data_IF_873830472095
#
_entry.id   IF_873830472095
#
_cell.length_a   1.000
_cell.length_b   1.000
_cell.length_c   1.000
_cell.angle_alpha   90.00
_cell.angle_beta   90.00
_cell.angle_gamma   90.00
#
_symmetry.space_group_name_H-M   'P 1'
#
loop_
_entity.id
_entity.type
_entity.pdbx_description
1 polymer ?
#
# COMPACT_ATOMS: atom_id res chain seq x y z
N UNK A 1 -26.13 -9.91 -58.65
CA UNK A 1 -24.53 -10.07 -58.71
C UNK A 1 -24.09 -8.50 -57.62
N UNK A 2 -24.36 -7.89 -57.65
CA UNK A 2 -24.09 -6.80 -56.45
C UNK A 2 -24.62 -7.42 -55.29
N UNK A 3 -25.68 -8.02 -54.57
CA UNK A 3 -26.37 -8.46 -53.35
C UNK A 3 -25.48 -9.69 -52.79
N UNK A 4 -25.14 -10.41 -53.68
CA UNK A 4 -23.93 -11.56 -53.05
C UNK A 4 -23.23 -10.70 -53.29
N UNK A 5 -22.35 -9.63 -53.62
CA UNK A 5 -21.31 -9.23 -53.14
C UNK A 5 -21.22 -8.49 -51.45
N UNK A 6 -22.23 -7.41 -51.35
CA UNK A 6 -22.79 -7.16 -50.14
C UNK A 6 -22.46 -8.03 -49.10
N UNK A 7 -23.36 -9.23 -49.19
CA UNK A 7 -23.36 -10.32 -48.10
C UNK A 7 -22.30 -10.79 -47.86
N UNK A 8 -21.27 -11.11 -49.16
CA UNK A 8 -19.89 -11.70 -48.57
C UNK A 8 -18.76 -10.34 -47.86
N UNK A 9 -19.18 -9.47 -48.38
CA UNK A 9 -18.37 -8.35 -47.42
C UNK A 9 -19.22 -8.15 -45.78
N UNK A 10 -20.57 -8.02 -45.74
CA UNK A 10 -20.95 -8.15 -44.42
C UNK A 10 -20.92 -9.62 -43.52
N UNK A 11 -20.80 -10.70 -44.60
CA UNK A 11 -20.38 -11.79 -43.46
C UNK A 11 -18.84 -11.63 -42.91
N UNK A 12 -17.86 -11.61 -44.23
CA UNK A 12 -16.41 -11.01 -44.04
C UNK A 12 -16.28 -10.46 -42.69
N UNK A 13 -17.05 -9.04 -42.56
CA UNK A 13 -16.71 -7.91 -41.62
C UNK A 13 -17.37 -8.60 -39.87
N UNK A 14 -18.32 -9.59 -40.46
CA UNK A 14 -18.55 -10.55 -38.93
C UNK A 14 -17.56 -11.60 -38.77
N UNK A 15 -17.42 -11.98 -39.55
CA UNK A 15 -16.54 -13.41 -38.96
C UNK A 15 -14.71 -12.41 -38.45
N UNK A 16 -14.68 -11.06 -39.30
CA UNK A 16 -13.34 -10.27 -38.51
C UNK A 16 -13.44 -9.74 -36.76
N UNK A 17 -14.98 -9.83 -37.25
CA UNK A 17 -15.53 -8.88 -35.25
C UNK A 17 -15.44 -9.85 -34.66
N UNK A 18 -15.98 -11.00 -34.85
CA UNK A 18 -15.98 -12.56 -34.20
C UNK A 18 -14.37 -12.98 -34.05
N UNK A 19 -13.64 -12.73 -34.67
CA UNK A 19 -12.02 -13.19 -34.59
C UNK A 19 -11.42 -11.56 -33.64
N UNK A 20 -11.83 -10.87 -33.54
CA UNK A 20 -11.31 -9.75 -32.56
C UNK A 20 -11.54 -9.90 -31.10
N UNK A 21 -12.51 -10.77 -30.58
CA UNK A 21 -12.90 -10.91 -29.45
C UNK A 21 -11.66 -11.52 -28.69
N UNK A 22 -10.39 -10.96 -28.85
CA UNK A 22 -9.72 -11.24 -27.32
C UNK A 22 -10.49 -12.18 -26.61
N UNK A 23 -9.90 -13.00 -25.70
CA UNK A 23 -9.98 -13.54 -24.73
C UNK A 23 -10.26 -12.62 -23.41
N UNK A 24 -11.39 -12.45 -22.94
CA UNK A 24 -11.44 -11.28 -22.12
C UNK A 24 -11.39 -12.32 -20.91
N UNK A 25 -9.83 -12.02 -20.58
CA UNK A 25 -9.48 -12.88 -19.20
C UNK A 25 -10.48 -11.91 -17.93
N UNK A 26 -11.57 -12.58 -17.69
CA UNK A 26 -12.30 -12.23 -16.43
C UNK A 26 -11.51 -12.56 -15.66
N UNK A 27 -11.22 -11.54 -14.82
CA UNK A 27 -10.45 -11.25 -13.77
C UNK A 27 -11.62 -11.59 -12.82
N UNK A 28 -11.39 -12.34 -11.54
CA UNK A 28 -12.48 -12.60 -10.75
C UNK A 28 -13.54 -11.86 -10.38
N UNK A 29 -14.18 -11.86 -9.91
CA UNK A 29 -15.80 -11.32 -9.47
C UNK A 29 -14.75 -9.82 -8.39
N UNK A 30 -14.89 -8.70 -8.68
CA UNK A 30 -14.19 -7.88 -7.36
C UNK A 30 -15.14 -7.66 -6.93
N UNK A 31 -14.98 -7.87 -5.52
CA UNK A 31 -15.96 -7.44 -4.60
C UNK A 31 -15.61 -5.85 -3.41
N UNK A 32 -14.42 -6.04 -3.33
CA UNK A 32 -13.92 -4.94 -2.83
C UNK A 32 -12.64 -4.60 -3.08
N UNK A 33 -12.18 -2.96 -3.07
CA UNK A 33 -11.01 -2.25 -3.67
C UNK A 33 -11.01 -1.16 -3.33
N UNK A 34 -9.89 -1.00 -2.32
CA UNK A 34 -9.74 0.65 -1.71
C UNK A 34 -7.92 1.19 -1.92
N UNK A 35 -8.02 2.28 -2.24
CA UNK A 35 -6.72 2.61 -2.29
C UNK A 35 -6.30 3.57 -0.75
N UNK A 36 -5.82 3.15 0.18
CA UNK A 36 -5.38 3.36 1.42
C UNK A 36 -4.85 4.89 1.30
N UNK A 37 -5.37 5.62 2.29
CA UNK A 37 -4.72 7.29 2.28
C UNK A 37 -4.71 8.21 1.07
N UNK A 38 -5.61 7.41 0.04
CA UNK A 38 -5.84 7.88 -1.11
C UNK A 38 -6.95 8.58 -1.79
N UNK A 39 -7.22 8.94 -3.05
CA UNK A 39 -7.94 9.35 -3.53
C UNK A 39 -8.51 8.40 -4.72
N UNK A 40 -9.98 7.38 -5.06
CA UNK A 40 -10.05 6.64 -6.23
C UNK A 40 -8.98 6.39 -7.03
N UNK A 41 -9.31 5.27 -8.20
CA UNK A 41 -8.26 4.77 -8.84
C UNK A 41 -8.42 3.88 -9.51
N UNK A 42 -8.30 3.55 -10.77
CA UNK A 42 -8.55 2.23 -11.45
C UNK A 42 -7.26 2.12 -12.24
N UNK A 43 -7.06 0.97 -11.95
CA UNK A 43 -5.74 0.09 -12.19
C UNK A 43 -5.32 -0.33 -13.83
N UNK A 44 -4.66 -0.60 -14.25
CA UNK A 44 -4.33 -1.30 -16.03
C UNK A 44 -4.87 -2.42 -16.08
N UNK A 45 -5.42 -3.51 -15.07
CA UNK A 45 -6.17 -4.35 -15.15
C UNK A 45 -7.82 -3.94 -15.27
N UNK A 46 -8.17 -2.62 -14.98
CA UNK A 46 -9.48 -2.25 -14.49
C UNK A 46 -10.16 -2.50 -13.36
N UNK A 47 -9.10 -2.70 -12.46
CA UNK A 47 -9.64 -2.95 -11.15
C UNK A 47 -10.39 -1.45 -10.50
N UNK A 48 -10.93 -1.16 -10.12
CA UNK A 48 -11.60 -0.09 -9.44
C UNK A 48 -11.07 0.02 -8.05
N UNK A 49 -10.61 0.54 -7.79
CA UNK A 49 -9.97 0.74 -5.84
C UNK A 49 -11.03 2.28 -5.36
N UNK A 50 -11.95 2.25 -5.08
CA UNK A 50 -12.27 3.45 -4.36
C UNK A 50 -11.65 3.98 -3.67
N UNK A 51 -12.22 5.43 -3.13
CA UNK A 51 -11.43 6.60 -2.28
C UNK A 51 -11.40 5.88 -0.74
N UNK A 52 -10.55 6.03 0.12
CA UNK A 52 -10.24 5.16 1.43
C UNK A 52 -11.63 5.84 2.15
N UNK A 53 -12.26 4.60 2.85
CA UNK A 53 -13.70 4.81 3.26
C UNK A 53 -13.49 5.42 5.15
N UNK A 54 -12.11 4.97 5.23
CA UNK A 54 -11.43 5.63 6.81
C UNK A 54 -10.77 7.57 6.52
N UNK A 55 -11.21 7.77 5.83
CA UNK A 55 -10.69 9.46 5.38
C UNK A 55 -11.14 9.99 6.03
N UNK A 56 -10.81 10.83 7.10
CA UNK A 56 -11.11 11.84 8.52
C UNK A 56 -11.82 11.34 9.27
N UNK A 57 -11.67 9.59 9.41
CA UNK A 57 -11.91 8.81 10.82
C UNK A 57 -11.04 8.49 11.60
N UNK A 58 -9.88 7.15 11.10
CA UNK A 58 -9.45 6.47 11.61
C UNK A 58 -7.63 6.52 10.85
N UNK A 59 -6.83 6.33 11.72
CA UNK A 59 -5.79 6.12 10.93
C UNK A 59 -5.07 7.92 10.33
N UNK A 60 -3.54 8.28 10.06
CA UNK A 60 -3.41 9.15 9.13
C UNK A 60 -3.16 9.20 7.37
N UNK A 61 -3.75 9.26 7.10
CA UNK A 61 -3.46 9.34 5.07
C UNK A 61 -2.10 10.09 5.14
N UNK A 62 -1.11 9.40 4.27
CA UNK A 62 -0.34 10.08 4.00
C UNK A 62 0.02 10.04 2.31
N UNK A 63 0.78 10.46 1.56
CA UNK A 63 0.88 10.66 0.17
C UNK A 63 3.07 10.65 -0.17
N UNK A 64 3.46 10.50 1.24
CA UNK A 64 4.96 10.69 1.14
C UNK A 64 5.89 9.82 -0.17
N UNK A 65 5.01 8.78 -0.13
CA UNK A 65 5.35 7.57 -1.21
C UNK A 65 5.50 8.45 -2.78
N UNK A 66 4.53 9.48 -2.66
CA UNK A 66 4.81 10.12 -4.40
C UNK A 66 5.87 10.99 -4.52
N UNK A 67 6.93 11.29 -3.58
CA UNK A 67 8.14 11.38 -3.84
C UNK A 67 9.17 10.24 -4.47
N UNK A 68 9.02 8.92 -4.60
CA UNK A 68 9.40 8.24 -5.04
C UNK A 68 8.89 7.63 -6.19
N UNK A 69 9.74 7.03 -7.62
CA UNK A 69 9.07 5.71 -8.37
C UNK A 69 8.94 4.36 -7.70
N UNK A 70 8.12 3.80 -7.73
CA UNK A 70 8.39 2.80 -7.04
C UNK A 70 8.16 1.65 -8.31
N UNK A 71 8.99 0.80 -7.60
CA UNK A 71 9.49 -0.26 -8.65
C UNK A 71 8.83 -1.48 -8.55
N UNK A 72 8.58 -2.64 -9.49
CA UNK A 72 7.54 -3.78 -9.81
C UNK A 72 6.41 -3.28 -10.66
N UNK A 73 5.57 -1.99 -10.57
CA UNK A 73 4.77 -1.80 -11.27
C UNK A 73 4.63 -0.56 -12.09
N UNK A 74 3.98 -0.39 -13.04
CA UNK A 74 3.76 0.37 -14.36
C UNK A 74 3.51 1.49 -13.74
N UNK A 75 3.84 2.86 -14.61
CA UNK A 75 3.53 4.02 -13.90
C UNK A 75 2.21 4.55 -13.20
N UNK A 76 1.13 4.16 -13.76
CA UNK A 76 -0.32 4.47 -13.65
C UNK A 76 -0.79 3.65 -12.22
N UNK A 77 -0.22 2.53 -12.08
CA UNK A 77 -0.53 2.03 -11.03
C UNK A 77 -0.01 2.13 -9.86
N UNK A 78 1.30 3.05 -10.05
CA UNK A 78 2.87 3.21 -9.10
C UNK A 78 1.32 4.04 -7.57
N UNK A 79 0.26 4.52 -7.81
CA UNK A 79 -0.42 5.39 -7.13
C UNK A 79 -1.06 5.04 -6.06
N UNK A 80 -1.18 3.28 -6.20
CA UNK A 80 -1.42 2.16 -5.12
C UNK A 80 -0.67 2.10 -4.55
N UNK A 81 0.59 2.47 -4.31
CA UNK A 81 1.91 1.79 -3.41
C UNK A 81 2.50 3.55 -3.18
N UNK A 82 1.64 4.55 -3.65
CA UNK A 82 2.15 6.11 -3.17
C UNK A 82 1.89 6.30 -1.97
N UNK A 83 0.46 6.36 -2.00
CA UNK A 83 -0.58 6.99 -0.79
C UNK A 83 -0.41 5.77 0.49
N UNK A 84 -0.85 5.66 1.52
CA UNK A 84 -0.63 4.79 2.68
C UNK A 84 -2.02 5.62 3.97
N UNK A 85 -2.47 4.52 4.62
CA UNK A 85 -3.26 5.01 5.51
C UNK A 85 -2.24 4.20 6.48
N UNK A 86 -1.63 4.87 7.33
CA UNK A 86 -0.94 4.53 8.59
C UNK A 86 -1.89 4.95 10.55
N UNK A 87 -1.56 3.58 10.95
CA UNK A 87 -2.11 4.58 12.37
C UNK A 87 -0.98 3.96 13.58
N UNK A 88 -1.16 4.84 14.71
CA UNK A 88 -0.52 4.63 15.80
C UNK A 88 -1.13 3.79 16.44
N UNK A 89 -2.08 2.69 16.44
CA UNK A 89 -2.71 1.62 16.72
C UNK A 89 -3.29 0.92 16.03
N UNK A 90 -3.66 0.04 16.38
CA UNK A 90 -4.76 -1.61 15.42
C UNK A 90 -5.97 -0.68 14.83
N UNK A 91 -5.56 -1.05 13.18
CA UNK A 91 -6.60 -0.45 12.68
C UNK A 91 -7.37 -1.52 11.65
N UNK A 92 -8.43 -1.15 11.26
CA UNK A 92 -8.77 -2.19 10.15
C UNK A 92 -9.92 -1.62 9.06
N UNK A 93 -10.25 -2.74 7.97
CA UNK A 93 -11.15 -2.52 7.45
C UNK A 93 -12.30 -3.40 7.18
N UNK A 94 -13.62 -2.95 7.05
CA UNK A 94 -14.83 -4.39 7.16
C UNK A 94 -15.13 -4.76 5.54
N UNK A 95 -14.83 -5.53 5.12
CA UNK A 95 -14.54 -6.12 3.73
C UNK A 95 -16.52 -6.50 3.87
N UNK A 96 -17.37 -6.31 2.73
CA UNK A 96 -18.75 -7.13 2.71
C UNK A 96 -18.70 -8.38 2.01
N UNK A 97 -19.23 -9.81 2.65
CA UNK A 97 -19.30 -10.89 2.09
C UNK A 97 -20.69 -11.28 2.25
N UNK A 98 -21.24 -11.32 1.26
CA UNK A 98 -22.67 -11.91 0.75
C UNK A 98 -22.86 -12.98 -0.17
N UNK A 99 -21.79 -13.91 -0.31
CA UNK A 99 -21.61 -15.44 -0.55
C UNK A 99 -21.17 -15.88 -0.37
N UNK A 100 -20.95 -17.48 -0.94
CA UNK A 100 -19.83 -18.70 -0.21
C UNK A 100 -19.52 -18.43 -1.25
N UNK A 101 -18.57 -18.95 -1.18
CA UNK A 101 -17.23 -19.17 -2.40
C UNK A 101 -15.21 -19.19 -1.88
N UNK A 102 -14.69 -19.36 -2.91
CA UNK A 102 -13.20 -18.86 -3.02
C UNK A 102 -13.16 -17.65 -2.83
N UNK A 103 -12.31 -17.14 -2.47
CA UNK A 103 -11.91 -15.45 -2.42
C UNK A 103 -10.48 -15.87 -2.04
N UNK A 104 -9.92 -14.10 -2.88
CA UNK A 104 -8.26 -14.08 -2.80
C UNK A 104 -8.29 -12.61 -2.19
N UNK A 105 -7.93 -12.09 -1.10
CA UNK A 105 -7.77 -10.88 -0.09
C UNK A 105 -6.14 -10.50 -0.78
N UNK A 106 -5.74 -9.69 -1.32
CA UNK A 106 -4.52 -8.76 -1.94
C UNK A 106 -4.61 -7.80 -1.41
N UNK A 107 -3.15 -7.62 -0.29
CA UNK A 107 -2.94 -6.87 0.54
C UNK A 107 -1.86 -6.06 -0.09
N UNK A 108 -1.54 -4.46 -0.30
CA UNK A 108 -0.65 -3.98 -0.89
C UNK A 108 0.36 -3.07 -0.54
N UNK A 109 1.81 -3.15 -0.38
CA UNK A 109 2.81 -2.60 0.47
C UNK A 109 3.82 -1.46 -0.15
N UNK A 110 4.30 -0.76 0.13
CA UNK A 110 5.13 -0.21 -0.11
C UNK A 110 6.26 0.18 1.33
N UNK A 111 7.44 0.15 1.52
CA UNK A 111 8.08 0.78 2.26
C UNK A 111 8.98 2.49 1.76
N UNK A 112 8.29 3.30 2.04
CA UNK A 112 8.94 5.14 1.88
C UNK A 112 9.95 5.47 2.78
N UNK A 113 9.34 5.36 3.84
CA UNK A 113 10.14 6.38 5.04
C UNK A 113 11.44 5.27 5.46
N UNK A 114 11.65 4.28 6.15
CA UNK A 114 12.47 3.51 6.31
C UNK A 114 13.54 2.93 5.54
N UNK A 115 14.71 2.80 5.87
CA UNK A 115 15.76 2.73 4.80
C UNK A 115 16.50 1.06 5.47
N UNK A 116 16.03 1.01 6.48
CA UNK A 116 16.17 -0.32 7.03
C UNK A 116 15.78 -1.16 7.34
N UNK A 117 15.68 -2.81 7.45
CA UNK A 117 15.04 -3.43 8.29
C UNK A 117 14.69 -3.59 9.49
N UNK A 118 13.90 -3.95 10.36
CA UNK A 118 13.44 -4.24 11.67
C UNK A 118 12.95 -2.60 12.43
N UNK A 119 12.76 -1.86 11.20
CA UNK A 119 12.26 -0.67 11.93
C UNK A 119 10.52 -0.68 11.90
N UNK A 120 10.28 -1.08 11.15
CA UNK A 120 8.52 -1.30 10.71
C UNK A 120 8.10 -2.68 10.91
N UNK A 121 7.46 -3.37 11.76
CA UNK A 121 6.84 -4.74 12.03
C UNK A 121 5.87 -4.54 12.34
N UNK A 122 4.88 -5.47 11.78
CA UNK A 122 3.33 -5.22 12.11
C UNK A 122 2.80 -6.31 11.69
N UNK A 123 1.62 -7.38 12.63
CA UNK A 123 0.70 -8.21 12.20
C UNK A 123 -0.36 -7.69 11.31
N UNK A 124 -0.75 -9.01 10.63
CA UNK A 124 -2.42 -8.39 9.89
C UNK A 124 -2.85 -9.83 10.43
N UNK A 125 -3.62 -9.65 10.67
CA UNK A 125 -5.61 -10.35 10.93
C UNK A 125 -6.19 -10.31 10.82
N UNK A 126 -6.64 -11.55 9.81
CA UNK A 126 -8.02 -11.78 9.33
C UNK A 126 -9.62 -12.24 10.04
N UNK A 127 -10.66 -11.37 9.94
CA UNK A 127 -11.56 -11.86 10.77
C UNK A 127 -11.87 -11.71 12.65
N UNK A 128 -10.28 -11.39 13.09
CA UNK A 128 -10.17 -10.85 14.66
C UNK A 128 -9.26 -12.38 15.09
N UNK A 129 -9.21 -13.72 14.39
CA UNK A 129 -8.81 -15.29 15.22
C UNK A 129 -7.78 -15.53 13.92
N UNK A 130 -7.60 -15.16 12.43
CA UNK A 130 -6.44 -15.50 11.81
C UNK A 130 -5.50 -14.91 11.88
N UNK A 131 -4.33 -14.96 12.33
CA UNK A 131 -3.23 -14.18 11.67
C UNK A 131 -2.59 -14.70 10.11
N UNK A 132 -2.67 -13.79 9.54
CA UNK A 132 -2.81 -14.26 8.33
C UNK A 132 -1.16 -13.71 7.19
N UNK A 133 -0.65 -12.48 8.09
CA UNK A 133 0.99 -12.47 8.17
C UNK A 133 1.31 -11.95 9.14
N UNK A 134 2.18 -12.62 9.89
CA UNK A 134 3.31 -12.29 11.34
C UNK A 134 4.53 -11.27 10.53
N UNK A 135 4.72 -10.68 11.68
CA UNK A 135 6.08 -9.64 11.64
C UNK A 135 6.37 -9.82 10.66
N UNK A 136 5.60 -8.53 9.53
CA UNK A 136 5.18 -8.20 8.16
C UNK A 136 6.41 -6.88 8.51
N UNK A 137 7.21 -6.90 8.00
CA UNK A 137 8.55 -6.09 7.75
C UNK A 137 8.59 -5.79 6.32
N UNK A 138 7.80 -5.03 5.65
CA UNK A 138 8.21 -4.71 4.31
C UNK A 138 9.36 -4.29 3.68
N UNK A 139 10.18 -3.52 4.31
CA UNK A 139 11.66 -3.16 3.82
C UNK A 139 12.77 -4.43 3.91
N UNK A 140 12.41 -5.83 4.26
CA UNK A 140 13.14 -7.14 5.18
C UNK A 140 12.42 -7.38 3.45
N UNK A 141 11.31 -7.45 3.58
CA UNK A 141 10.93 -8.22 2.25
C UNK A 141 11.56 -7.54 1.30
N UNK A 142 11.46 -6.44 0.58
CA UNK A 142 11.45 -6.03 -0.67
C UNK A 142 12.49 -4.31 -0.82
N UNK A 143 13.01 -4.27 -0.16
CA UNK A 143 13.90 -2.81 0.46
C UNK A 143 12.45 -1.28 0.36
N UNK A 144 13.20 -0.54 0.17
CA UNK A 144 12.55 1.28 -0.45
C UNK A 144 11.83 1.18 -1.47
N UNK A 145 10.73 1.46 -1.68
CA UNK A 145 10.34 1.83 -2.94
C UNK A 145 10.13 1.05 -3.98
N UNK A 146 10.01 -0.20 -3.36
CA UNK A 146 9.48 -1.31 -4.33
C UNK A 146 8.56 -2.08 -3.87
N UNK A 147 7.08 -2.20 -4.76
CA UNK A 147 5.66 -2.71 -4.74
C UNK A 147 6.23 -4.20 -3.87
N UNK A 148 5.51 -4.75 -3.08
CA UNK A 148 4.93 -5.55 -2.19
C UNK A 148 3.66 -5.76 -1.93
N UNK A 149 3.58 -7.80 -2.53
CA UNK A 149 2.36 -8.21 -2.18
C UNK A 149 1.60 -9.07 -1.77
N UNK A 150 1.00 -9.02 -0.54
CA UNK A 150 0.47 -10.42 0.10
C UNK A 150 -0.73 -10.96 -0.85
N UNK A 151 -0.77 -12.47 -0.84
CA UNK A 151 -2.07 -12.85 -1.36
C UNK A 151 -2.27 -13.65 -0.72
N UNK A 152 -3.93 -13.83 0.00
CA UNK A 152 -4.75 -14.68 1.24
C UNK A 152 -5.32 -15.31 0.57
N UNK A 153 -5.79 -16.48 0.21
CA UNK A 153 -6.88 -17.28 -0.50
C UNK A 153 -7.41 -17.83 1.02
N UNK A 154 -8.59 -17.45 0.76
CA UNK A 154 -9.63 -18.19 2.11
C UNK A 154 -11.13 -18.15 1.45
N UNK A 155 -11.69 -19.20 2.60
CA UNK A 155 -13.12 -20.16 1.98
C UNK A 155 -14.05 -19.29 2.65
N UNK A 156 -15.62 -19.23 2.07
CA UNK A 156 -16.55 -18.89 2.51
C UNK A 156 -17.34 -19.74 2.50
N UNK A 157 -18.32 -20.59 3.47
CA UNK A 157 -18.90 -21.29 3.04
C UNK A 157 -20.11 -21.26 4.59
N UNK A 158 -21.43 -21.74 4.25
CA UNK A 158 -22.36 -21.13 5.38
C UNK A 158 -22.38 -19.95 6.09
N UNK A 159 -21.66 -19.01 6.33
CA UNK A 159 -21.74 -17.76 7.00
C UNK A 159 -20.58 -18.34 8.05
N UNK A 160 -19.09 -19.12 7.69
CA UNK A 160 -18.15 -18.84 8.44
C UNK A 160 -17.15 -18.94 7.40
N UNK A 161 -15.29 -18.32 7.60
CA UNK A 161 -14.76 -18.55 6.88
C UNK A 161 -13.41 -18.87 7.35
N UNK A 162 -13.71 -19.66 6.55
CA UNK A 162 -12.25 -21.08 6.41
C UNK A 162 -10.61 -20.63 5.99
N UNK A 163 -9.73 -20.67 6.71
CA UNK A 163 -8.24 -19.98 6.41
C UNK A 163 -6.93 -20.54 6.78
N UNK A 164 -6.42 -21.52 6.22
CA UNK A 164 -5.26 -22.74 6.72
C UNK A 164 -6.02 -23.72 7.73
N UNK A 165 -7.13 -24.24 7.45
CA UNK A 165 -8.11 -25.17 7.95
C UNK A 165 -8.27 -25.09 9.55
N UNK A 166 -8.32 -23.32 9.57
CA UNK A 166 -9.20 -23.02 10.88
C UNK A 166 -10.55 -22.63 10.42
N UNK A 167 -11.44 -22.24 11.18
CA UNK A 167 -12.82 -21.59 11.02
C UNK A 167 -13.07 -20.20 11.87
N UNK A 168 -13.82 -19.42 11.66
CA UNK A 168 -14.25 -18.35 12.60
C UNK A 168 -15.29 -17.92 11.52
N UNK A 169 -16.22 -17.48 12.85
CA UNK A 169 -18.10 -16.92 12.86
C UNK A 169 -17.65 -15.60 11.72
N UNK A 170 -18.55 -15.12 10.68
CA UNK A 170 -18.64 -13.91 10.56
C UNK A 170 -19.76 -13.31 10.54
N UNK A 171 -19.64 -12.13 11.52
CA UNK A 171 -20.80 -11.16 12.40
C UNK A 171 -21.18 -10.24 11.16
N UNK A 172 -22.46 -9.84 11.05
CA UNK A 172 -22.89 -8.71 10.26
C UNK A 172 -22.76 -8.84 8.74
N UNK A 173 -22.51 -9.98 7.95
CA UNK A 173 -22.40 -10.10 6.63
C UNK A 173 -20.65 -9.28 6.09
N UNK A 174 -19.87 -9.09 7.25
CA UNK A 174 -18.38 -8.60 7.03
C UNK A 174 -17.55 -9.23 7.73
N UNK A 175 -16.76 -9.36 6.79
CA UNK A 175 -14.85 -10.01 7.43
C UNK A 175 -14.40 -8.43 7.79
N UNK A 176 -13.56 -8.81 8.56
CA UNK A 176 -12.46 -7.89 9.11
C UNK A 176 -10.83 -8.10 8.85
N UNK A 177 -10.35 -7.71 8.12
CA UNK A 177 -8.66 -7.43 8.28
C UNK A 177 -8.26 -5.91 8.81
N UNK A 178 -7.60 -6.85 10.01
CA UNK A 178 -6.41 -5.94 10.81
C UNK A 178 -5.40 -5.58 10.63
N UNK A 179 -4.73 -4.62 11.11
CA UNK A 179 -3.17 -3.75 10.63
C UNK A 179 -2.87 -3.85 12.76
N UNK A 180 -1.99 -4.94 13.44
CA UNK A 180 -1.72 -5.09 14.60
C UNK A 180 -0.58 -3.93 14.72
N UNK A 181 -0.86 -3.62 15.51
CA UNK A 181 -0.16 -2.19 15.80
C UNK A 181 1.14 -3.17 16.98
N UNK A 182 2.53 -3.68 16.71
CA UNK A 182 3.37 -4.02 17.20
C UNK A 182 4.30 -3.39 18.32
N UNK A 183 5.11 -3.83 18.53
CA UNK A 183 6.25 -3.05 19.63
C UNK A 183 7.36 -1.81 18.65
N UNK A 184 7.13 -2.25 17.29
CA UNK A 184 8.12 -1.50 16.61
C UNK A 184 6.86 0.02 15.90
N UNK A 185 7.07 0.33 14.97
CA UNK A 185 6.65 1.57 14.23
C UNK A 185 5.16 1.10 14.28
N UNK A 186 4.32 2.16 13.60
CA UNK A 186 2.95 2.44 13.12
C UNK A 186 2.65 0.85 11.90
N UNK A 187 1.70 0.16 11.74
CA UNK A 187 1.22 -0.37 10.78
C UNK A 187 0.35 0.47 9.82
N UNK A 188 0.54 0.00 8.54
CA UNK A 188 0.48 0.71 7.28
C UNK A 188 -0.61 -0.43 6.54
N UNK A 189 -0.94 0.38 5.29
CA UNK A 189 -1.43 -0.12 4.29
C UNK A 189 -1.50 1.04 3.34
N UNK A 190 -0.89 0.43 1.65
CA UNK A 190 -0.96 1.18 0.48
C UNK A 190 -2.43 0.94 -0.25
N UNK A 191 -2.96 -0.27 -0.04
CA UNK A 191 -4.47 -0.49 -1.20
C UNK A 191 -4.78 -2.16 -0.79
N UNK A 192 -5.99 -2.35 -1.09
CA UNK A 192 -6.88 -3.51 -0.60
C UNK A 192 -7.58 -4.20 -1.56
N UNK A 193 -7.76 -5.25 -2.06
CA UNK A 193 -8.47 -5.81 -2.84
C UNK A 193 -9.06 -7.10 -2.66
N UNK A 194 -10.39 -7.41 -2.78
CA UNK A 194 -10.34 -8.74 -2.58
C UNK A 194 -11.79 -9.15 -3.98
N UNK A 195 -11.07 -9.88 -4.44
CA UNK A 195 -11.78 -10.91 -5.63
C UNK A 195 -12.48 -12.00 -5.34
N UNK A 196 -13.60 -12.77 -5.84
CA UNK A 196 -14.22 -14.11 -5.73
C UNK A 196 -13.45 -14.89 -6.48
N UNK A 197 -12.74 -15.81 -6.40
CA UNK A 197 -12.04 -16.58 -7.92
C UNK A 197 -10.94 -17.17 -6.76
N UNK A 198 -9.69 -17.83 -7.67
CA UNK A 198 -8.24 -18.24 -7.04
C UNK A 198 -7.74 -17.57 -7.45
N UNK A 199 -6.04 -18.41 -6.85
CA UNK A 199 -5.16 -17.29 -6.72
C UNK A 199 -4.40 -17.40 -8.22
N UNK A 200 -4.73 -18.30 -8.93
CA UNK A 200 -4.37 -18.14 -10.38
C UNK A 200 -4.82 -17.01 -11.19
N UNK A 201 -5.86 -16.95 -10.94
CA UNK A 201 -6.74 -15.25 -11.37
C UNK A 201 -5.97 -14.36 -11.24
N UNK A 202 -5.37 -13.90 -10.39
CA UNK A 202 -4.69 -12.66 -9.64
C UNK A 202 -3.51 -12.28 -10.22
N UNK A 203 -3.03 -11.15 -11.08
CA UNK A 203 -2.43 -10.32 -11.25
C UNK A 203 -1.12 -10.60 -10.25
N UNK A 204 -0.01 -11.19 -10.77
CA UNK A 204 1.26 -11.06 -9.47
C UNK A 204 2.50 -10.21 -10.06
N UNK A 205 2.46 -9.71 -8.99
CA UNK A 205 3.88 -8.81 -9.62
C UNK A 205 4.79 -9.39 -10.11
N UNK A 206 5.95 -8.67 -11.04
CA UNK A 206 6.98 -9.02 -11.37
C UNK A 206 7.70 -9.92 -10.16
N UNK A 207 8.75 -10.60 -10.59
CA UNK A 207 9.66 -11.20 -9.40
C UNK A 207 10.94 -9.86 -9.35
N UNK A 208 11.44 -9.93 -8.03
CA UNK A 208 12.30 -8.96 -7.68
C UNK A 208 13.02 -9.19 -9.14
N UNK A 209 13.73 -8.16 -9.18
CA UNK A 209 15.30 -8.24 -10.20
C UNK A 209 16.53 -8.70 -9.22
N UNK A 210 17.26 -9.84 -9.58
CA UNK A 210 18.61 -9.68 -9.47
C UNK A 210 19.74 -9.08 -9.16
N UNK A 211 19.46 -7.81 -8.26
CA UNK A 211 19.94 -6.61 -7.88
C UNK A 211 21.09 -6.76 -7.21
N UNK A 212 22.54 -7.07 -7.35
CA UNK A 212 23.32 -7.50 -6.55
C UNK A 212 23.09 -6.21 -5.01
N UNK A 213 23.40 -6.74 -3.61
CA UNK A 213 23.95 -6.51 -2.86
C UNK A 213 24.29 -4.78 -2.41
N UNK A 214 23.20 -4.23 -2.46
CA UNK A 214 23.70 -2.57 -2.22
C UNK A 214 24.65 -2.47 -1.11
N UNK A 215 25.75 -2.37 -1.27
CA UNK A 215 27.33 -1.67 -0.93
C UNK A 215 26.34 -0.88 -0.85
N UNK A 216 25.95 0.58 0.44
CA UNK A 216 25.69 1.53 0.91
C UNK A 216 26.67 2.82 0.45
N UNK A 217 26.23 3.34 -0.89
CA UNK A 217 26.88 4.47 -1.07
C UNK A 217 26.19 5.92 -0.05
N UNK A 218 27.19 6.12 0.76
CA UNK A 218 26.60 7.39 1.33
C UNK A 218 26.89 8.52 -0.06
N UNK A 219 25.66 8.95 -0.59
CA UNK A 219 25.40 10.35 -1.35
C UNK A 219 25.23 11.64 -0.44
N UNK A 220 26.64 11.77 -0.86
CA UNK A 220 26.76 13.42 -0.20
C UNK A 220 25.60 14.46 -0.74
N UNK A 221 25.18 15.04 -0.01
CA UNK A 221 24.20 16.38 -0.22
C UNK A 221 25.29 17.04 -1.46
N UNK A 222 24.62 17.17 -2.19
CA UNK A 222 25.03 18.19 -3.19
C UNK A 222 23.67 18.75 -3.65
N UNK A 223 23.18 20.19 -3.50
CA UNK A 223 21.98 21.01 -3.78
C UNK A 223 22.52 21.01 -5.35
N UNK A 224 21.59 21.27 -6.40
CA UNK A 224 21.27 21.28 -7.81
C UNK A 224 20.00 21.47 -8.18
N UNK A 225 19.14 22.97 -8.45
CA UNK A 225 17.57 23.36 -8.41
C UNK A 225 17.54 22.93 -10.02
N UNK A 226 16.49 22.27 -10.11
CA UNK A 226 15.41 22.71 -11.34
C UNK A 226 14.40 22.59 -10.79
N UNK A 227 13.29 23.90 -11.53
CA UNK A 227 11.60 23.73 -11.93
C UNK A 227 10.90 22.53 -11.42
N UNK A 228 10.17 24.04 -10.62
CA UNK A 228 8.66 23.30 -9.68
C UNK A 228 8.02 22.54 -11.36
N UNK A 229 7.60 21.33 -11.40
CA UNK A 229 6.19 21.20 -11.56
C UNK A 229 5.17 21.65 -10.34
N UNK A 230 4.10 22.09 -9.87
CA UNK A 230 3.21 21.88 -9.25
C UNK A 230 2.13 20.85 -8.92
N UNK A 231 2.01 19.67 -7.98
CA UNK A 231 0.90 19.20 -7.99
C UNK A 231 0.13 19.99 -6.68
N UNK A 232 -1.14 19.93 -6.70
CA UNK A 232 -2.02 21.15 -5.82
C UNK A 232 -2.32 20.48 -4.81
N UNK A 233 -1.86 21.05 -4.01
CA UNK A 233 -2.37 20.26 -2.67
C UNK A 233 -1.36 20.69 -1.66
N UNK A 234 -1.75 21.13 -0.55
CA UNK A 234 -0.49 21.40 0.92
C UNK A 234 0.32 20.17 1.35
N UNK A 235 1.48 20.42 1.28
CA UNK A 235 2.60 19.21 1.91
C UNK A 235 1.83 18.74 3.09
N UNK A 236 1.89 17.37 3.30
CA UNK A 236 2.19 16.65 4.70
C UNK A 236 3.34 17.06 5.23
N UNK A 237 3.08 17.37 6.33
CA UNK A 237 4.35 17.79 7.38
C UNK A 237 5.01 16.03 8.04
N UNK A 238 6.27 16.23 7.66
CA UNK A 238 6.99 14.94 7.84
C UNK A 238 6.28 15.12 9.70
N UNK A 239 5.77 13.75 9.73
CA UNK A 239 5.50 13.45 11.49
C UNK A 239 6.65 13.36 12.12
N UNK A 240 7.27 13.10 12.12
CA UNK A 240 8.77 13.08 12.75
C UNK A 240 9.97 13.97 12.49
N UNK A 241 9.01 15.07 11.67
CA UNK A 241 10.81 16.49 11.52
C UNK A 241 11.13 16.57 13.52
N UNK A 242 11.74 16.55 13.60
CA UNK A 242 12.56 17.18 15.12
C UNK A 242 13.06 18.62 14.68
N UNK A 243 11.77 19.35 15.41
CA UNK A 243 12.69 20.61 15.39
C UNK A 243 13.54 21.00 15.66
N UNK A 244 14.59 21.41 15.04
CA UNK A 244 15.93 21.72 15.18
C UNK A 244 16.34 22.78 16.36
N UNK A 245 15.06 23.35 16.56
CA UNK A 245 14.97 24.15 17.61
C UNK A 245 14.90 23.50 19.21
N UNK A 246 14.13 22.40 19.60
CA UNK A 246 14.24 21.06 20.64
C UNK A 246 15.76 20.75 20.95
N UNK A 247 16.56 20.87 19.85
CA UNK A 247 18.04 20.29 19.89
C UNK A 247 18.69 21.49 20.36
N UNK A 248 18.60 22.42 20.18
CA UNK A 248 19.44 24.18 20.79
C UNK A 248 18.87 24.90 21.98
N UNK A 249 17.75 24.27 22.52
CA UNK A 249 17.04 24.79 23.57
C UNK A 249 18.35 24.16 25.28
N UNK A 250 18.23 22.70 25.20
CA UNK A 250 19.47 23.12 26.07
C UNK A 250 21.19 23.10 26.29
N UNK A 251 21.32 23.30 24.97
CA UNK A 251 22.55 24.14 24.79
C UNK A 251 22.50 25.60 24.89
N UNK A 252 21.46 25.93 24.64
CA UNK A 252 21.51 27.67 24.65
C UNK A 252 21.18 27.92 26.85
N UNK A 253 21.00 27.14 27.09
CA UNK A 253 20.87 26.81 28.94
C UNK A 253 21.82 26.52 29.35
N UNK A 254 23.10 25.50 28.79
CA UNK A 254 23.98 25.30 28.91
C UNK A 254 24.99 26.75 29.47
N UNK A 255 25.18 26.99 28.20
CA UNK A 255 25.89 28.30 27.85
C UNK A 255 25.41 29.54 28.54
N UNK A 256 23.98 29.60 28.50
CA UNK A 256 23.77 30.78 29.65
C UNK A 256 24.03 30.61 31.11
N UNK A 257 24.00 29.58 31.66
CA UNK A 257 24.28 29.08 32.99
C UNK A 257 25.61 29.14 33.05
N UNK A 258 26.43 28.54 32.13
CA UNK A 258 28.06 29.00 32.41
C UNK A 258 28.53 29.90 32.48
N UNK A 259 27.91 31.68 31.89
CA UNK A 259 29.05 32.21 31.57
C UNK A 259 28.75 32.92 33.12
N UNK A 260 27.92 33.00 33.80
CA UNK A 260 28.40 33.84 34.78
C UNK A 260 28.71 32.79 36.10
N UNK A 261 29.18 31.47 35.84
CA UNK A 261 29.91 30.41 36.71
C UNK A 261 31.66 31.08 36.36
N UNK A 262 31.32 30.98 35.34
CA UNK A 262 33.15 31.56 34.28
C UNK A 262 33.27 32.78 35.02
N UNK A 263 32.57 33.81 35.34
CA UNK A 263 32.75 35.55 35.51
C UNK A 263 33.23 35.66 37.05
N UNK A 264 31.93 34.26 38.16
CA UNK A 264 32.73 34.31 38.78
C UNK A 264 34.13 33.53 39.58
N UNK A 265 33.90 32.33 39.07
CA UNK A 265 35.60 31.92 38.82
C UNK A 265 36.63 32.58 38.34
N UNK A 266 36.70 33.35 37.44
CA UNK A 266 37.55 34.17 37.15
C UNK A 266 38.23 35.85 38.05
N UNK A 267 37.18 36.22 38.99
CA UNK A 267 37.39 36.77 39.81
C UNK A 267 38.13 36.13 40.80
N UNK A 268 39.45 36.01 41.49
CA UNK A 268 39.85 35.63 42.30
C UNK A 268 41.52 35.95 41.96
#
# INVERSE_FOLDING_TARGET
>A
MFFKIIYKSLLLILTTLLASVSDVVSFGDIIYAINAGGEAHTDIFGIRYERDPLFGKIGTPSDYGKQLLIGRVPANDQILYQTERYHHSTFGYDIPINQDGDYILVLKFCEVYFNAPNMKVFDIVLNGDHTIVADLDIFDRVGRGVAHDEYISFNINNGRLYFNEEESDIRGGKIRVEFIKGYRDNPKVNAIYVMKGRIEDVPKLPPLSDTEEWKGEESEEKQSGSKSRRPSGPKTPDPYSVDDSSLMLPVFIAIGAFLPLLFCLCKL
#
